data_IF_319711401967
#
_entry.id   IF_319711401967
#
_cell.length_a   1.000
_cell.length_b   1.000
_cell.length_c   1.000
_cell.angle_alpha   90.00
_cell.angle_beta   90.00
_cell.angle_gamma   90.00
#
_symmetry.space_group_name_H-M   'P 1'
#
loop_
_entity.id
_entity.type
_entity.pdbx_description
1 polymer ?
#
# COMPACT_ATOMS: atom_id res chain seq x y z
N UNK A 1 40.02 -37.22 7.34
CA UNK A 1 39.44 -36.62 5.88
C UNK A 1 39.74 -35.51 5.95
N UNK A 2 40.32 -34.80 5.30
CA UNK A 2 40.59 -33.11 4.67
C UNK A 2 39.28 -33.00 4.24
N UNK A 3 39.30 -31.56 4.48
CA UNK A 3 37.58 -30.92 3.35
C UNK A 3 38.87 -29.57 2.47
N UNK A 4 39.20 -30.09 0.97
CA UNK A 4 39.37 -28.99 -0.07
C UNK A 4 38.46 -28.17 -0.09
N UNK A 5 38.80 -27.05 -0.61
CA UNK A 5 38.29 -25.73 -1.22
C UNK A 5 38.36 -25.89 -2.40
N UNK A 6 37.36 -25.54 -3.44
CA UNK A 6 36.58 -25.96 -4.75
C UNK A 6 36.96 -24.56 -4.86
N UNK A 7 37.88 -24.31 -5.87
CA UNK A 7 38.24 -22.89 -5.85
C UNK A 7 37.26 -21.78 -7.52
N UNK A 8 36.51 -22.85 -7.82
CA UNK A 8 35.09 -22.77 -8.92
C UNK A 8 34.18 -21.81 -7.98
N UNK A 9 34.51 -20.20 -8.56
CA UNK A 9 33.47 -19.38 -8.54
C UNK A 9 32.52 -19.31 -9.17
N UNK A 10 31.06 -19.83 -8.36
CA UNK A 10 29.87 -19.80 -8.58
C UNK A 10 29.59 -18.10 -8.81
N UNK A 11 29.09 -17.49 -9.98
CA UNK A 11 28.48 -16.13 -10.07
C UNK A 11 27.09 -16.12 -9.19
N UNK A 12 27.19 -15.60 -8.25
CA UNK A 12 26.12 -15.29 -7.73
C UNK A 12 24.98 -14.77 -8.52
N UNK A 13 23.80 -14.71 -9.02
CA UNK A 13 23.39 -14.42 -10.28
C UNK A 13 23.00 -12.98 -9.87
N UNK A 14 23.59 -11.97 -10.19
CA UNK A 14 23.10 -10.32 -9.65
C UNK A 14 21.57 -9.93 -10.13
N UNK A 15 21.02 -9.56 -8.89
CA UNK A 15 19.52 -9.35 -8.50
C UNK A 15 19.43 -7.73 -9.71
N UNK A 16 19.02 -7.85 -10.75
CA UNK A 16 18.75 -7.13 -11.79
C UNK A 16 17.67 -6.32 -11.49
N UNK A 17 17.57 -4.82 -11.39
CA UNK A 17 16.15 -4.24 -11.32
C UNK A 17 15.62 -3.79 -12.83
N UNK A 18 14.77 -3.67 -13.11
CA UNK A 18 14.65 -3.21 -14.78
C UNK A 18 14.36 -4.50 -15.84
N UNK A 19 14.93 -5.69 -15.53
CA UNK A 19 13.93 -6.70 -16.09
C UNK A 19 12.88 -7.26 -17.21
N UNK A 20 11.85 -6.38 -16.72
CA UNK A 20 10.53 -6.47 -17.37
C UNK A 20 10.17 -4.67 -17.60
N UNK A 21 9.68 -4.31 -18.80
CA UNK A 21 9.36 -3.46 -19.15
C UNK A 21 8.10 -2.24 -18.42
N UNK A 22 8.70 -1.27 -18.01
CA UNK A 22 7.61 -0.44 -17.41
C UNK A 22 6.11 -0.45 -18.20
N UNK A 23 4.98 -0.71 -17.66
CA UNK A 23 4.08 -0.78 -17.93
C UNK A 23 2.53 0.17 -17.59
N UNK A 24 1.54 1.14 -17.86
CA UNK A 24 0.78 1.66 -17.40
C UNK A 24 0.12 0.87 -16.57
N UNK A 25 -0.20 -0.44 -16.39
CA UNK A 25 -0.47 -1.62 -15.87
C UNK A 25 -0.35 -1.94 -14.33
N UNK A 26 1.22 -2.14 -14.38
CA UNK A 26 1.67 -1.74 -13.28
C UNK A 26 2.25 -0.82 -12.42
N UNK A 27 1.69 0.78 -12.75
CA UNK A 27 1.61 1.56 -12.01
C UNK A 27 0.71 1.42 -10.72
N UNK A 28 1.17 1.57 -9.36
CA UNK A 28 0.39 1.57 -8.11
C UNK A 28 -0.57 3.06 -7.88
N UNK A 29 -0.52 3.87 -8.32
CA UNK A 29 -0.85 5.06 -8.68
C UNK A 29 -1.23 5.82 -9.36
N UNK A 30 -2.28 7.01 -9.42
CA UNK A 30 -2.24 8.03 -10.76
C UNK A 30 -0.90 8.99 -11.63
N UNK A 31 0.29 8.76 -10.08
CA UNK A 31 1.09 9.69 -10.80
C UNK A 31 2.25 8.74 -10.28
N UNK A 32 3.68 8.90 -10.68
CA UNK A 32 4.79 8.08 -9.93
C UNK A 32 5.01 8.97 -8.79
N UNK A 33 4.98 8.86 -7.75
CA UNK A 33 5.19 9.25 -6.16
C UNK A 33 6.36 8.49 -5.83
N UNK A 34 7.99 9.61 -6.05
CA UNK A 34 9.01 9.25 -5.44
C UNK A 34 9.46 10.64 -5.29
N UNK A 35 9.87 10.76 -3.75
CA UNK A 35 10.77 11.86 -3.50
C UNK A 35 11.89 11.53 -4.35
N UNK A 36 12.10 12.08 -5.32
CA UNK A 36 13.46 12.13 -6.07
C UNK A 36 14.64 13.05 -5.03
N UNK A 37 15.64 11.69 -4.49
CA UNK A 37 16.79 12.34 -4.09
C UNK A 37 17.71 11.61 -5.10
N UNK A 38 18.07 12.46 -6.21
CA UNK A 38 18.68 12.09 -7.40
C UNK A 38 18.59 10.68 -7.73
N UNK A 39 17.64 10.17 -8.18
CA UNK A 39 17.78 9.14 -8.73
C UNK A 39 17.29 7.66 -7.74
N UNK A 40 16.83 6.58 -9.04
CA UNK A 40 16.37 5.29 -8.30
C UNK A 40 18.19 4.34 -8.99
N UNK A 41 18.06 4.25 -7.54
CA UNK A 41 19.57 3.37 -7.24
C UNK A 41 19.84 1.78 -7.82
N UNK A 42 19.61 1.13 -8.94
CA UNK A 42 19.98 -0.01 -9.63
C UNK A 42 21.06 -0.89 -9.73
N UNK A 43 20.98 -2.05 -9.54
CA UNK A 43 22.25 -2.93 -10.36
C UNK A 43 22.20 -3.12 -11.40
N UNK A 44 23.04 -2.93 -12.63
CA UNK A 44 22.75 -3.49 -14.23
C UNK A 44 24.38 -3.08 -14.17
N UNK A 45 24.74 -4.30 -14.83
CA UNK A 45 25.62 -4.37 -15.61
C UNK A 45 25.93 -3.82 -16.94
N UNK A 46 27.15 -2.99 -16.77
CA UNK A 46 27.42 -1.59 -18.05
C UNK A 46 27.10 -2.25 -19.79
N UNK A 47 26.75 -3.68 -19.75
CA UNK A 47 26.65 -4.10 -20.92
C UNK A 47 25.16 -4.24 -21.73
N UNK A 48 24.84 -4.56 -20.45
CA UNK A 48 23.08 -4.13 -20.72
C UNK A 48 22.49 -3.41 -21.01
N UNK A 49 22.88 -2.08 -20.31
CA UNK A 49 21.93 -1.06 -20.27
C UNK A 49 21.89 -0.43 -21.93
N UNK A 50 22.22 -0.65 -22.54
CA UNK A 50 22.18 -0.30 -23.98
C UNK A 50 21.41 -1.30 -24.73
N UNK A 51 21.38 -1.93 -24.25
CA UNK A 51 20.25 -3.34 -25.39
C UNK A 51 18.80 -2.58 -24.99
N UNK A 52 18.45 -2.31 -23.83
CA UNK A 52 16.83 -2.51 -23.21
C UNK A 52 16.56 -0.87 -23.72
N UNK A 53 17.41 0.75 -23.95
CA UNK A 53 17.25 1.68 -24.11
C UNK A 53 17.06 1.85 -25.91
N UNK A 54 17.41 1.22 -26.46
CA UNK A 54 17.24 1.20 -27.91
C UNK A 54 15.84 0.59 -28.67
N UNK A 55 15.17 -0.33 -27.79
CA UNK A 55 13.85 -0.84 -27.99
C UNK A 55 12.67 -0.40 -27.49
N UNK A 56 12.86 0.76 -27.00
CA UNK A 56 11.55 1.95 -26.51
C UNK A 56 11.69 3.09 -27.76
N UNK A 57 13.37 3.15 -28.56
CA UNK A 57 13.34 4.64 -29.23
C UNK A 57 12.75 4.23 -30.60
N UNK A 58 12.02 2.76 -30.67
CA UNK A 58 10.96 2.67 -32.17
C UNK A 58 10.39 3.00 -32.37
N UNK A 59 9.28 2.83 -31.44
CA UNK A 59 7.60 3.10 -31.47
C UNK A 59 6.87 3.57 -30.78
N UNK A 60 6.88 4.92 -31.52
CA UNK A 60 6.08 5.98 -30.85
C UNK A 60 6.34 7.29 -29.99
N UNK A 61 7.18 8.25 -31.44
CA UNK A 61 7.31 9.90 -31.22
C UNK A 61 5.88 10.32 -30.75
N UNK A 62 5.71 10.96 -29.54
CA UNK A 62 4.48 12.01 -28.94
C UNK A 62 5.34 12.63 -27.77
N UNK A 63 5.14 13.91 -27.47
CA UNK A 63 5.85 14.77 -27.12
C UNK A 63 5.78 14.33 -24.99
N UNK A 64 7.02 14.75 -24.43
CA UNK A 64 7.16 14.93 -22.86
C UNK A 64 7.45 13.31 -21.98
N UNK A 65 8.75 13.01 -22.21
CA UNK A 65 9.55 12.08 -21.53
C UNK A 65 10.00 13.07 -20.69
N UNK A 66 9.26 12.14 -19.38
CA UNK A 66 10.22 12.69 -17.94
C UNK A 66 11.72 11.94 -17.60
N UNK A 67 12.23 12.32 -17.05
CA UNK A 67 13.75 12.25 -16.37
C UNK A 67 13.79 11.56 -15.40
N UNK A 68 13.80 10.47 -15.27
CA UNK A 68 14.69 9.78 -14.11
C UNK A 68 15.69 9.49 -14.12
N UNK A 69 16.74 10.30 -13.54
CA UNK A 69 18.09 9.71 -13.20
C UNK A 69 18.19 8.39 -12.44
N UNK A 70 19.76 7.73 -12.75
CA UNK A 70 19.27 6.41 -11.84
C UNK A 70 21.26 6.96 -11.40
N UNK A 71 21.49 6.00 -10.34
CA UNK A 71 23.37 6.06 -10.26
C UNK A 71 23.36 4.66 -9.62
N UNK A 72 24.66 4.85 -10.27
CA UNK A 72 25.60 3.02 -10.27
C UNK A 72 25.78 2.30 -8.95
N UNK A 73 25.42 1.03 -9.27
CA UNK A 73 26.27 -0.26 -8.18
C UNK A 73 27.12 -0.09 -7.06
N UNK A 74 28.26 0.48 -7.15
CA UNK A 74 29.06 1.03 -6.30
C UNK A 74 28.84 1.75 -5.21
N UNK A 75 27.54 2.77 -5.21
CA UNK A 75 26.89 3.48 -4.22
C UNK A 75 26.50 2.83 -3.05
N UNK A 76 25.76 1.94 -3.74
CA UNK A 76 24.80 1.17 -2.75
C UNK A 76 25.15 0.42 -1.51
N UNK A 77 26.18 -0.24 -1.83
CA UNK A 77 27.11 -0.41 -0.39
C UNK A 77 27.73 0.18 -0.04
N UNK A 78 27.87 1.37 0.21
CA UNK A 78 28.53 2.83 0.58
C UNK A 78 27.33 3.29 1.49
N UNK A 79 26.21 3.36 0.30
CA UNK A 79 24.98 3.80 0.82
C UNK A 79 24.03 3.32 1.87
N UNK A 80 24.23 2.39 1.93
CA UNK A 80 23.78 0.87 2.65
C UNK A 80 24.50 0.90 3.66
N UNK A 81 25.98 1.26 3.70
CA UNK A 81 26.76 0.99 5.33
C UNK A 81 26.57 2.59 5.72
N UNK A 82 26.72 3.65 5.43
CA UNK A 82 26.73 5.05 5.50
C UNK A 82 25.27 5.59 6.18
N UNK A 83 24.25 5.08 6.38
CA UNK A 83 23.47 5.85 6.78
C UNK A 83 22.84 7.28 6.46
N UNK A 84 23.76 7.74 4.94
CA UNK A 84 23.36 8.82 4.39
C UNK A 84 22.32 9.69 4.75
N UNK A 85 21.92 10.46 5.82
CA UNK A 85 20.68 10.98 6.02
C UNK A 85 19.72 11.92 4.78
N UNK A 86 19.11 11.32 4.06
CA UNK A 86 18.65 11.93 3.22
C UNK A 86 17.68 13.31 4.13
N UNK A 87 16.72 14.08 3.54
CA UNK A 87 16.05 15.22 3.88
C UNK A 87 14.66 14.07 5.29
N UNK A 88 14.73 14.42 5.91
CA UNK A 88 13.92 13.76 7.09
C UNK A 88 12.31 14.07 6.29
N UNK A 89 11.35 12.87 6.06
CA UNK A 89 9.94 12.98 5.79
C UNK A 89 9.06 13.38 7.33
N UNK A 90 9.67 13.49 8.30
CA UNK A 90 8.76 13.88 9.28
C UNK A 90 8.98 15.11 10.21
N UNK A 91 7.64 15.30 10.09
CA UNK A 91 6.81 16.56 10.05
C UNK A 91 6.45 17.60 9.05
N UNK A 92 5.82 16.42 7.86
CA UNK A 92 5.56 16.45 6.47
C UNK A 92 4.47 15.94 6.11
N UNK A 93 3.47 16.68 6.40
CA UNK A 93 2.09 16.14 6.03
C UNK A 93 2.19 16.02 4.21
N UNK A 94 2.44 14.77 3.72
CA UNK A 94 2.46 14.59 2.25
C UNK A 94 1.48 14.31 1.84
N UNK A 95 0.13 13.35 2.89
CA UNK A 95 -0.79 12.86 2.66
C UNK A 95 -1.47 14.38 1.88
N UNK A 96 -1.88 15.55 2.14
CA UNK A 96 -2.43 16.77 1.31
C UNK A 96 -1.62 17.00 0.09
N UNK A 97 -0.65 16.61 -0.26
CA UNK A 97 0.04 16.88 -1.89
C UNK A 97 -0.11 15.63 -2.28
N UNK A 98 -0.18 14.42 -1.87
CA UNK A 98 -0.88 13.48 -2.87
C UNK A 98 -2.83 12.95 -3.28
N UNK A 99 -3.58 13.48 -2.63
CA UNK A 99 -4.38 13.35 -2.54
C UNK A 99 -4.87 13.93 -3.77
N UNK A 100 -6.11 13.40 -4.25
CA UNK A 100 -6.94 13.89 -5.02
C UNK A 100 -7.99 15.51 -4.84
N UNK A 101 -7.60 16.02 -5.38
CA UNK A 101 -8.48 17.71 -4.79
C UNK A 101 -10.26 17.03 -5.08
N UNK A 102 -10.66 15.85 -5.64
CA UNK A 102 -11.88 15.91 -6.25
C UNK A 102 -11.86 14.59 -5.78
N UNK A 103 -13.73 14.69 -4.98
CA UNK A 103 -14.37 13.49 -4.53
C UNK A 103 -14.66 12.64 -6.25
N UNK A 104 -14.33 11.22 -5.59
CA UNK A 104 -14.39 9.95 -7.29
C UNK A 104 -15.41 8.95 -6.66
N UNK A 105 -15.93 8.60 -7.62
CA UNK A 105 -16.67 6.82 -7.73
C UNK A 105 -15.37 6.04 -8.26
N UNK A 106 -15.27 4.99 -7.59
CA UNK A 106 -14.04 3.87 -8.09
C UNK A 106 -14.82 2.99 -8.79
N UNK A 107 -15.03 2.90 -10.46
CA UNK A 107 -16.12 2.22 -11.31
C UNK A 107 -15.33 0.87 -12.38
N UNK A 108 -14.39 0.63 -11.80
CA UNK A 108 -14.17 -0.94 -12.30
C UNK A 108 -14.95 -2.14 -11.94
N UNK A 109 -15.47 -2.80 -13.09
CA UNK A 109 -16.01 -3.87 -12.81
C UNK A 109 -15.70 -4.53 -11.56
N UNK A 110 -16.81 -4.88 -10.76
CA UNK A 110 -16.78 -6.05 -10.00
C UNK A 110 -15.61 -7.16 -10.41
N UNK A 111 -14.24 -7.53 -10.10
CA UNK A 111 -13.35 -8.64 -10.15
C UNK A 111 -14.09 -9.72 -9.93
N UNK A 112 -14.47 -10.63 -10.74
CA UNK A 112 -15.58 -11.63 -11.00
C UNK A 112 -14.72 -12.68 -10.12
N UNK A 113 -14.69 -12.83 -9.29
CA UNK A 113 -13.34 -13.91 -8.61
C UNK A 113 -14.68 -14.86 -8.05
N UNK A 114 -14.09 -16.13 -8.50
CA UNK A 114 -14.47 -17.34 -8.30
C UNK A 114 -14.06 -17.52 -6.27
N UNK A 115 -15.24 -17.74 -5.79
CA UNK A 115 -14.75 -18.63 -4.37
C UNK A 115 -13.43 -19.35 -4.26
N UNK A 116 -12.54 -18.68 -3.59
CA UNK A 116 -11.19 -19.37 -3.78
C UNK A 116 -11.49 -20.40 -2.50
N UNK A 117 -11.25 -21.72 -3.31
CA UNK A 117 -11.39 -22.56 -2.37
C UNK A 117 -10.88 -23.35 -2.24
N UNK A 118 -9.59 -23.16 -3.07
CA UNK A 118 -7.98 -24.02 -3.10
C UNK A 118 -7.08 -22.59 -3.33
N UNK A 119 -5.37 -23.35 -3.04
CA UNK A 119 -4.39 -22.35 -2.82
C UNK A 119 -3.66 -22.44 -4.14
N UNK A 120 -3.96 -23.10 -5.12
CA UNK A 120 -3.00 -23.18 -6.11
C UNK A 120 -4.02 -22.26 -7.53
N UNK A 121 -5.40 -21.56 -7.60
CA UNK A 121 -5.91 -21.07 -8.33
C UNK A 121 -5.70 -19.56 -8.38
N UNK A 122 -4.71 -19.29 -7.48
CA UNK A 122 -4.39 -17.64 -7.59
C UNK A 122 -3.35 -17.26 -8.91
N UNK A 123 -2.88 -18.05 -9.21
CA UNK A 123 -1.65 -17.79 -10.48
C UNK A 123 -2.34 -18.08 -11.64
N UNK A 124 -3.55 -18.85 -11.74
CA UNK A 124 -4.07 -18.74 -13.33
C UNK A 124 -5.10 -17.86 -13.66
N UNK A 125 -5.86 -17.43 -12.15
CA UNK A 125 -6.84 -15.90 -12.37
C UNK A 125 -5.92 -14.68 -12.51
N UNK A 126 -4.61 -14.23 -12.70
CA UNK A 126 -3.64 -13.58 -12.90
C UNK A 126 -3.50 -13.44 -14.37
N UNK A 127 -4.01 -14.69 -15.53
CA UNK A 127 -3.33 -14.86 -16.41
C UNK A 127 -4.93 -14.22 -17.60
N UNK A 128 -5.91 -14.62 -16.92
CA UNK A 128 -7.31 -14.18 -17.39
C UNK A 128 -7.89 -13.12 -17.55
N UNK A 129 -7.19 -12.48 -16.30
CA UNK A 129 -7.24 -10.73 -15.98
C UNK A 129 -6.77 -9.87 -17.23
N UNK A 130 -6.22 -10.27 -17.85
CA UNK A 130 -5.69 -9.29 -19.45
C UNK A 130 -6.76 -9.22 -20.56
N UNK A 131 -7.25 -9.95 -20.68
CA UNK A 131 -7.89 -10.21 -21.89
C UNK A 131 -8.97 -9.22 -22.01
N UNK A 132 -9.90 -9.10 -20.86
CA UNK A 132 -10.91 -8.83 -20.96
C UNK A 132 -11.09 -6.88 -20.55
N UNK A 133 -10.07 -5.78 -20.44
CA UNK A 133 -10.67 -5.06 -19.32
C UNK A 133 -9.22 -3.81 -20.32
N UNK A 134 -8.99 -3.97 -21.40
CA UNK A 134 -8.50 -3.35 -22.24
C UNK A 134 -9.02 -1.71 -22.40
N UNK A 135 -8.22 -0.46 -22.07
CA UNK A 135 -8.32 0.91 -22.43
C UNK A 135 -9.30 1.12 -21.13
N UNK A 136 -9.13 2.24 -20.40
CA UNK A 136 -10.08 3.16 -19.49
C UNK A 136 -10.70 4.04 -20.37
N UNK A 137 -12.05 4.48 -20.50
CA UNK A 137 -12.72 5.13 -21.66
C UNK A 137 -13.08 6.32 -20.70
N UNK A 138 -13.20 7.74 -21.01
CA UNK A 138 -13.40 8.76 -21.05
C UNK A 138 -15.20 8.54 -20.55
N UNK A 139 -15.86 7.80 -21.29
CA UNK A 139 -17.16 7.82 -20.91
C UNK A 139 -17.75 7.60 -19.36
N UNK A 140 -16.73 7.08 -18.73
CA UNK A 140 -16.59 6.91 -17.36
C UNK A 140 -17.64 8.09 -16.05
N UNK A 141 -17.36 9.14 -17.07
CA UNK A 141 -17.89 10.00 -16.20
C UNK A 141 -19.46 10.22 -16.01
N UNK A 142 -20.07 9.76 -16.94
CA UNK A 142 -21.58 9.39 -17.74
C UNK A 142 -22.17 8.09 -16.61
N UNK A 143 -21.94 7.95 -15.41
CA UNK A 143 -23.46 7.27 -14.97
C UNK A 143 -23.50 5.45 -15.13
N UNK A 144 -23.46 4.75 -14.26
CA UNK A 144 -24.15 3.91 -13.51
C UNK A 144 -23.13 2.51 -12.42
N UNK A 145 -24.09 3.29 -11.19
CA UNK A 145 -23.17 3.00 -10.09
C UNK A 145 -23.64 1.42 -9.60
N UNK A 146 -22.65 0.30 -9.39
CA UNK A 146 -22.81 -0.93 -8.95
C UNK A 146 -24.11 -0.93 -8.45
N UNK A 147 -25.26 -2.24 -8.26
CA UNK A 147 -26.51 -2.24 -8.20
C UNK A 147 -26.90 -1.79 -7.02
N UNK A 148 -28.16 -1.46 -7.12
CA UNK A 148 -28.59 -1.04 -5.98
C UNK A 148 -28.59 -1.81 -4.60
N UNK A 149 -27.80 -2.84 -4.23
CA UNK A 149 -27.53 -3.56 -3.37
C UNK A 149 -26.51 -3.58 -2.62
N UNK A 150 -25.51 -3.22 -3.29
CA UNK A 150 -24.06 -3.19 -2.60
C UNK A 150 -23.42 -2.03 -2.08
N UNK A 151 -22.67 -2.72 -0.34
CA UNK A 151 -22.49 -1.86 0.56
C UNK A 151 -21.66 -0.12 -0.12
N UNK A 152 -21.90 0.69 0.32
CA UNK A 152 -20.87 2.31 0.41
C UNK A 152 -19.98 1.85 1.27
N UNK A 153 -18.97 2.08 0.51
CA UNK A 153 -17.34 2.22 1.79
C UNK A 153 -17.12 3.84 0.74
N UNK A 154 -16.59 4.63 1.69
CA UNK A 154 -16.00 6.18 1.63
C UNK A 154 -14.57 6.04 2.16
N UNK A 155 -13.90 5.89 1.00
CA UNK A 155 -12.31 5.87 1.39
C UNK A 155 -11.49 7.14 1.09
N UNK A 156 -10.90 7.32 2.28
CA UNK A 156 -9.99 8.46 2.25
C UNK A 156 -8.59 8.55 1.55
N UNK A 157 -8.54 9.06 0.89
CA UNK A 157 -7.43 9.00 -0.21
C UNK A 157 -5.96 10.21 -0.26
N UNK A 158 -5.56 9.25 0.92
CA UNK A 158 -4.44 10.12 1.44
C UNK A 158 -2.61 9.30 0.72
N UNK A 159 -3.10 9.33 -0.54
CA UNK A 159 -2.24 8.37 -1.64
C UNK A 159 -2.47 7.15 -1.68
N UNK A 160 -3.65 6.56 -1.82
CA UNK A 160 -4.49 5.40 -2.13
C UNK A 160 -3.23 4.64 -3.38
N UNK A 161 -3.23 3.40 -2.89
CA UNK A 161 -2.90 2.40 -4.25
C UNK A 161 -4.37 2.11 -4.40
N UNK A 162 -4.06 1.95 -6.01
CA UNK A 162 -5.03 1.24 -6.89
C UNK A 162 -5.57 0.12 -6.66
N UNK A 163 -4.54 -1.12 -5.89
CA UNK A 163 -4.82 -2.51 -5.45
C UNK A 163 -5.61 -2.39 -4.38
N UNK A 164 -5.73 -1.43 -3.42
CA UNK A 164 -6.54 -1.28 -2.70
C UNK A 164 -8.04 -1.07 -2.83
N UNK A 165 -8.20 -0.35 -4.01
CA UNK A 165 -9.90 0.16 -4.92
C UNK A 165 -9.99 -1.30 -5.90
N UNK A 166 -9.05 -1.78 -6.31
CA UNK A 166 -9.32 -3.27 -7.04
C UNK A 166 -10.36 -4.14 -5.91
N UNK A 167 -9.54 -4.34 -4.69
CA UNK A 167 -9.63 -5.40 -4.03
C UNK A 167 -11.36 -5.22 -2.83
N UNK A 168 -11.51 -3.91 -2.75
CA UNK A 168 -12.59 -3.18 -2.44
C UNK A 168 -13.92 -4.01 -3.18
N UNK A 169 -13.43 -3.43 -4.67
CA UNK A 169 -14.43 -3.84 -5.25
C UNK A 169 -15.01 -5.31 -5.75
N UNK A 170 -13.63 -5.98 -5.62
CA UNK A 170 -13.50 -7.09 -5.12
C UNK A 170 -14.56 -8.23 -4.67
N UNK A 171 -14.92 -7.56 -3.79
CA UNK A 171 -15.35 -8.15 -2.42
C UNK A 171 -16.98 -7.19 -2.44
N UNK A 172 -17.38 -6.94 -3.49
CA UNK A 172 -18.57 -6.63 -3.78
C UNK A 172 -18.89 -5.30 -2.74
N UNK A 173 -17.72 -3.99 -2.57
CA UNK A 173 -18.06 -3.00 -2.28
C UNK A 173 -18.32 -2.08 -3.00
N UNK A 174 -18.70 -0.98 -3.00
CA UNK A 174 -19.20 0.12 -3.96
C UNK A 174 -17.94 1.32 -3.38
N UNK A 175 -17.54 1.68 -3.85
CA UNK A 175 -16.16 2.80 -3.43
C UNK A 175 -16.32 4.25 -3.60
N UNK A 176 -16.32 4.99 -2.87
CA UNK A 176 -16.28 6.41 -3.00
C UNK A 176 -14.67 7.12 -2.42
N UNK A 177 -13.82 7.42 -3.66
CA UNK A 177 -12.75 7.91 -2.71
C UNK A 177 -13.04 9.30 -2.74
N UNK A 178 -12.34 10.19 -1.19
CA UNK A 178 -12.42 11.31 -0.93
C UNK A 178 -11.16 12.01 -0.43
N UNK A 179 -10.71 13.34 -0.90
CA UNK A 179 -9.97 13.96 -0.33
C UNK A 179 -9.44 13.76 0.78
N UNK A 180 -8.50 13.90 1.26
CA UNK A 180 -7.69 13.73 2.62
C UNK A 180 -8.15 14.68 3.44
N UNK A 181 -8.94 16.08 3.49
CA UNK A 181 -9.32 16.79 4.67
C UNK A 181 -11.34 16.80 4.36
N UNK A 182 -11.36 15.92 3.52
CA UNK A 182 -12.84 15.73 3.86
C UNK A 182 -13.53 15.49 5.04
N UNK A 183 -14.01 16.11 5.50
CA UNK A 183 -14.84 16.28 6.76
C UNK A 183 -15.80 14.69 7.66
N UNK A 184 -15.58 14.29 8.32
CA UNK A 184 -16.42 13.58 9.16
C UNK A 184 -17.74 13.61 8.73
N UNK A 185 -17.90 15.09 9.02
CA UNK A 185 -19.68 14.84 8.71
C UNK A 185 -20.15 14.75 7.46
N UNK A 186 -19.49 15.77 6.40
CA UNK A 186 -19.44 15.04 4.60
C UNK A 186 -19.32 13.79 4.63
N UNK A 187 -18.96 12.96 5.39
CA UNK A 187 -18.38 11.11 4.59
C UNK A 187 -19.49 10.96 5.62
N UNK A 188 -19.91 10.96 6.99
CA UNK A 188 -21.51 10.29 7.27
C UNK A 188 -22.52 10.85 6.17
N UNK A 189 -22.65 12.43 5.73
CA UNK A 189 -23.59 12.82 5.31
C UNK A 189 -23.87 11.71 3.89
N UNK A 190 -23.02 10.87 3.39
CA UNK A 190 -23.13 10.50 2.54
C UNK A 190 -23.56 9.16 2.63
N UNK A 191 -24.06 8.46 3.92
CA UNK A 191 -24.60 7.22 4.52
C UNK A 191 -23.63 5.68 3.72
N UNK A 192 -22.27 5.93 3.62
CA UNK A 192 -21.62 4.80 4.15
C UNK A 192 -21.87 3.64 4.88
N UNK A 193 -21.82 2.34 4.35
CA UNK A 193 -21.77 1.01 4.83
C UNK A 193 -20.38 0.93 5.86
N UNK A 194 -19.18 1.86 5.26
CA UNK A 194 -18.32 1.81 5.99
C UNK A 194 -17.01 2.59 5.80
N UNK A 195 -15.92 3.16 6.15
CA UNK A 195 -15.16 3.76 5.99
C UNK A 195 -13.90 3.07 6.13
N UNK A 196 -12.60 3.57 4.84
CA UNK A 196 -11.90 3.16 4.62
C UNK A 196 -10.65 3.87 4.50
N UNK A 197 -9.71 3.91 5.58
CA UNK A 197 -8.49 4.61 5.85
C UNK A 197 -6.55 4.03 5.09
N UNK A 198 -6.60 4.89 3.90
CA UNK A 198 -5.48 4.67 2.96
C UNK A 198 -3.89 4.62 3.04
N UNK A 199 -3.34 3.79 2.59
CA UNK A 199 -2.00 3.99 2.74
C UNK A 199 -1.60 5.11 2.41
N UNK A 200 -0.55 5.96 2.84
CA UNK A 200 0.18 7.25 2.02
C UNK A 200 1.16 7.28 2.77
N UNK A 201 2.09 9.04 1.93
CA UNK A 201 3.55 8.67 2.36
C UNK A 201 3.51 9.84 3.49
N UNK A 202 4.85 9.82 4.68
CA UNK A 202 4.88 10.97 5.08
C UNK A 202 5.10 10.64 6.97
N UNK A 203 5.10 11.24 7.36
CA UNK A 203 4.65 11.44 8.80
C UNK A 203 2.93 11.44 9.24
N UNK A 204 3.02 10.73 10.08
CA UNK A 204 1.63 10.75 10.52
C UNK A 204 0.82 12.19 11.84
N UNK A 205 1.92 12.46 12.33
CA UNK A 205 1.52 13.59 13.45
C UNK A 205 0.90 14.91 12.93
N UNK A 206 2.00 15.32 11.96
CA UNK A 206 1.32 16.81 10.81
C UNK A 206 -0.18 16.63 10.39
N UNK A 207 -0.76 15.14 9.74
CA UNK A 207 -2.11 14.83 9.45
C UNK A 207 -3.24 15.55 10.25
N UNK A 208 -3.31 16.59 11.32
CA UNK A 208 -4.09 16.93 12.33
C UNK A 208 -5.63 16.63 11.74
N UNK A 209 -6.03 17.58 10.59
CA UNK A 209 -7.56 17.32 10.51
C UNK A 209 -7.93 15.87 9.65
N UNK A 210 -7.23 14.62 9.85
CA UNK A 210 -6.99 13.59 9.63
C UNK A 210 -7.71 13.00 10.80
N UNK A 211 -6.85 12.84 11.30
CA UNK A 211 -7.06 12.75 13.14
C UNK A 211 -8.18 13.20 13.69
N UNK A 212 -8.17 14.40 13.51
CA UNK A 212 -9.69 14.97 13.96
C UNK A 212 -10.74 14.25 13.73
N UNK A 213 -11.04 14.28 11.76
CA UNK A 213 -12.26 13.86 11.20
C UNK A 213 -12.19 12.08 11.46
N UNK A 214 -11.06 11.06 11.77
CA UNK A 214 -10.96 9.94 12.27
C UNK A 214 -11.83 10.08 13.52
N UNK A 215 -11.59 10.33 14.87
CA UNK A 215 -11.62 10.29 15.95
C UNK A 215 -13.46 10.31 15.95
N UNK A 216 -13.82 11.68 14.85
CA UNK A 216 -15.49 11.75 14.90
C UNK A 216 -15.88 10.53 14.10
N UNK A 217 -15.49 9.76 13.10
CA UNK A 217 -15.78 8.91 12.55
C UNK A 217 -16.12 7.44 13.32
N UNK A 218 -14.75 6.89 14.84
CA UNK A 218 -14.90 6.14 15.48
C UNK A 218 -16.50 5.67 15.71
N UNK A 219 -16.50 4.55 15.79
CA UNK A 219 -17.88 4.00 16.36
C UNK A 219 -18.90 4.10 15.70
N UNK A 220 -19.08 4.92 14.74
CA UNK A 220 -20.46 5.34 13.75
C UNK A 220 -20.59 4.29 12.82
N UNK A 221 -19.35 4.39 12.36
CA UNK A 221 -19.46 2.97 10.84
C UNK A 221 -18.15 2.52 11.32
N UNK A 222 -18.59 1.03 10.81
CA UNK A 222 -16.61 -0.17 10.64
C UNK A 222 -15.67 1.08 9.86
N UNK A 223 -14.44 0.29 10.56
CA UNK A 223 -13.32 1.28 10.01
C UNK A 223 -12.29 0.12 9.56
N UNK A 224 -11.78 0.15 8.46
CA UNK A 224 -10.40 -0.78 8.15
C UNK A 224 -9.45 0.68 7.60
N UNK A 225 -8.27 0.55 7.91
CA UNK A 225 -7.21 1.28 7.80
C UNK A 225 -6.01 0.25 7.42
N UNK A 226 -5.43 0.94 6.53
CA UNK A 226 -4.02 0.49 6.03
C UNK A 226 -2.66 1.61 5.80
N UNK A 227 -1.79 0.79 6.37
CA UNK A 227 -0.42 1.44 6.67
C UNK A 227 -0.18 3.17 7.41
N UNK A 228 -0.76 4.20 6.43
CA UNK A 228 -0.85 5.60 7.22
C UNK A 228 -2.35 5.74 7.81
N UNK A 229 -3.01 5.04 7.08
CA UNK A 229 -4.45 5.02 7.87
C UNK A 229 -4.67 4.48 9.34
N UNK A 230 -3.79 3.34 9.12
CA UNK A 230 -3.30 2.46 10.67
C UNK A 230 -2.64 3.81 11.75
N UNK A 231 -1.78 4.36 11.24
CA UNK A 231 -1.20 5.02 12.21
C UNK A 231 -2.21 6.41 13.00
N UNK A 232 -3.15 7.11 11.82
CA UNK A 232 -3.76 7.93 11.93
C UNK A 232 -5.00 7.51 12.79
N UNK A 233 -5.67 6.44 12.62
CA UNK A 233 -6.01 5.97 13.61
C UNK A 233 -5.63 5.83 15.15
N UNK A 234 -4.52 5.19 15.42
CA UNK A 234 -4.14 4.99 16.60
C UNK A 234 -3.93 6.82 16.76
N UNK A 235 -3.66 7.51 16.40
CA UNK A 235 -2.89 8.82 16.94
C UNK A 235 -4.62 9.37 17.07
N UNK A 236 -5.66 9.09 16.57
CA UNK A 236 -7.18 9.73 16.52
C UNK A 236 -7.29 8.67 17.86
N UNK A 237 -7.25 7.54 18.53
CA UNK A 237 -7.23 6.96 19.39
C UNK A 237 -6.50 7.44 20.99
N UNK A 238 -5.68 8.29 20.47
CA UNK A 238 -5.01 9.00 21.65
C UNK A 238 -3.48 8.28 21.60
N UNK A 239 -3.17 7.09 20.72
CA UNK A 239 -1.78 6.87 20.79
C UNK A 239 -0.58 7.93 20.62
N UNK A 240 0.81 7.46 20.32
CA UNK A 240 1.55 8.14 19.96
C UNK A 240 2.48 6.91 18.33
N UNK A 241 2.70 7.95 18.23
CA UNK A 241 3.65 7.20 16.76
C UNK A 241 5.40 7.54 16.69
N UNK A 242 6.33 6.96 16.37
CA UNK A 242 7.63 7.11 16.53
C UNK A 242 8.30 6.74 14.90
N UNK A 243 9.18 7.18 14.60
CA UNK A 243 10.09 6.98 13.69
C UNK A 243 10.95 5.70 13.66
N UNK A 244 10.98 4.68 13.07
CA UNK A 244 11.98 3.80 12.95
C UNK A 244 13.48 4.19 12.40
N UNK A 245 14.34 3.58 12.72
CA UNK A 245 15.80 4.10 12.02
C UNK A 245 16.00 3.74 10.78
N UNK A 246 15.37 2.68 10.35
CA UNK A 246 15.24 2.34 8.83
C UNK A 246 13.93 2.22 8.13
N UNK A 247 13.44 2.11 8.97
CA UNK A 247 11.62 1.30 8.43
C UNK A 247 11.43 -0.16 8.18
N UNK A 248 10.01 -0.31 7.65
CA UNK A 248 9.92 -1.96 7.20
C UNK A 248 9.95 -1.22 4.98
N UNK A 249 10.82 -1.72 4.32
CA UNK A 249 10.58 -1.57 2.85
C UNK A 249 10.85 -3.02 2.50
N UNK A 250 10.27 -3.98 2.09
CA UNK A 250 10.32 -5.02 1.26
C UNK A 250 8.80 -5.87 1.57
N UNK A 251 8.95 -7.44 0.75
CA UNK A 251 7.97 -8.27 0.81
C UNK A 251 8.15 -9.42 1.27
N UNK A 252 9.23 -9.34 2.57
CA UNK A 252 9.23 -10.80 3.28
C UNK A 252 9.20 -10.75 4.54
N UNK A 253 8.33 -9.69 4.68
CA UNK A 253 8.27 -9.38 6.60
C UNK A 253 7.52 -9.99 7.31
N UNK A 254 7.66 -11.29 8.03
CA UNK A 254 7.22 -11.94 8.72
C UNK A 254 6.33 -11.18 9.93
N UNK A 255 5.03 -11.62 9.85
CA UNK A 255 4.03 -10.54 10.82
C UNK A 255 3.28 -12.00 11.32
N UNK A 256 3.31 -11.89 12.66
CA UNK A 256 2.85 -13.17 13.62
C UNK A 256 1.24 -12.45 14.24
N UNK A 257 0.12 -13.54 14.13
CA UNK A 257 -1.01 -12.97 14.50
C UNK A 257 -1.23 -13.61 15.81
N UNK A 258 -1.26 -12.65 16.54
CA UNK A 258 -1.31 -13.49 17.90
C UNK A 258 -2.22 -13.90 18.49
N UNK A 259 -3.76 -13.78 17.87
CA UNK A 259 -4.90 -14.12 18.42
C UNK A 259 -5.24 -15.79 17.97
N UNK A 260 -4.12 -16.11 16.71
CA UNK A 260 -4.25 -17.40 16.24
C UNK A 260 -3.36 -17.96 15.75
N UNK A 261 -2.13 -17.51 16.37
CA UNK A 261 -1.00 -17.89 16.61
C UNK A 261 -0.53 -17.97 15.05
N UNK A 262 -1.20 -17.80 13.91
CA UNK A 262 -0.37 -17.62 12.50
C UNK A 262 0.72 -16.48 12.17
N UNK A 263 1.26 -17.02 10.95
CA UNK A 263 2.03 -16.06 10.87
C UNK A 263 2.08 -16.11 8.82
N UNK A 264 2.14 -14.93 8.74
CA UNK A 264 1.64 -14.02 7.46
C UNK A 264 3.22 -13.73 6.95
N UNK A 265 3.71 -13.81 5.60
CA UNK A 265 4.63 -12.96 5.15
C UNK A 265 3.88 -12.02 4.23
N UNK A 266 4.39 -10.60 4.45
CA UNK A 266 3.99 -9.20 4.36
C UNK A 266 4.60 -8.27 3.65
N UNK A 267 3.66 -7.52 2.64
CA UNK A 267 4.21 -6.36 1.80
C UNK A 267 4.46 -4.93 2.61
N UNK A 268 5.59 -4.68 2.85
CA UNK A 268 5.85 -3.40 3.88
C UNK A 268 6.37 -2.05 3.49
N UNK A 269 5.87 -0.93 3.54
CA UNK A 269 6.92 0.04 2.96
C UNK A 269 6.77 1.50 4.26
N UNK A 270 6.90 1.43 5.67
CA UNK A 270 6.54 2.36 6.15
C UNK A 270 7.86 3.03 7.12
N UNK A 271 8.18 4.15 7.97
CA UNK A 271 9.41 4.34 8.19
C UNK A 271 8.57 4.82 9.76
N UNK A 272 7.51 5.10 10.01
CA UNK A 272 6.44 5.18 11.38
C UNK A 272 6.35 4.45 11.81
N UNK A 273 6.12 4.27 13.37
CA UNK A 273 5.19 2.84 14.11
C UNK A 273 4.30 3.32 15.08
N UNK A 274 3.28 2.58 15.38
CA UNK A 274 2.68 2.89 16.52
C UNK A 274 3.31 2.69 17.99
N UNK A 275 3.66 3.39 18.65
CA UNK A 275 3.71 3.06 19.92
C UNK A 275 3.06 2.35 20.96
N UNK A 276 3.37 0.82 21.02
CA UNK A 276 2.76 -0.23 21.39
C UNK A 276 2.38 0.23 23.34
N UNK A 277 2.91 0.96 24.07
CA UNK A 277 2.92 1.67 25.62
C UNK A 277 2.19 2.07 25.28
N UNK A 278 1.88 3.33 24.87
CA UNK A 278 0.93 4.54 23.96
C UNK A 278 -0.54 4.00 23.99
N UNK A 279 -1.00 2.31 23.73
CA UNK A 279 -2.01 2.26 23.39
C UNK A 279 -2.71 2.23 24.45
N UNK A 280 -2.50 2.17 26.20
CA UNK A 280 -2.85 2.25 27.09
C UNK A 280 -4.37 2.90 26.97
N UNK A 281 -5.27 2.87 27.52
CA UNK A 281 -6.68 3.97 27.51
C UNK A 281 -7.20 4.22 26.22
N UNK A 282 -6.85 3.41 25.19
CA UNK A 282 -7.02 4.39 23.54
C UNK A 282 -8.41 3.12 23.24
N UNK A 283 -8.68 1.97 23.83
CA UNK A 283 -9.11 0.89 23.40
C UNK A 283 -9.05 -0.22 22.21
N UNK A 284 -7.49 0.05 21.48
CA UNK A 284 -7.43 -0.78 20.63
C UNK A 284 -6.45 -1.63 20.74
N UNK A 285 -6.56 -2.30 20.62
CA UNK A 285 -6.00 -3.99 20.63
C UNK A 285 -5.00 -4.43 19.84
N UNK A 286 -3.54 -4.71 20.59
CA UNK A 286 -2.88 -5.29 19.22
C UNK A 286 -3.26 -6.79 19.19
N UNK A 287 -3.29 -6.95 17.85
CA UNK A 287 -3.52 -8.15 17.09
C UNK A 287 -2.39 -9.10 16.71
N UNK A 288 -1.80 -7.97 15.59
CA UNK A 288 -0.24 -8.55 15.39
C UNK A 288 0.84 -7.78 15.57
N UNK A 289 1.79 -8.65 15.42
CA UNK A 289 3.16 -7.73 15.52
C UNK A 289 4.30 -8.52 14.26
N UNK A 290 5.54 -7.85 14.26
CA UNK A 290 6.13 -8.22 13.29
C UNK A 290 7.20 -8.92 14.06
N UNK A 291 7.32 -10.15 13.73
CA UNK A 291 8.53 -11.37 14.04
C UNK A 291 9.75 -10.62 14.52
N UNK A 292 10.56 -9.61 13.39
CA UNK A 292 11.57 -9.04 13.34
C UNK A 292 12.55 -8.37 14.39
N UNK A 293 11.37 -7.60 14.74
CA UNK A 293 11.54 -6.52 15.90
C UNK A 293 10.35 -5.94 16.80
N UNK A 294 9.32 -7.12 17.50
CA UNK A 294 8.18 -6.71 17.66
C UNK A 294 7.21 -5.40 17.69
N UNK A 295 7.66 -4.63 17.04
CA UNK A 295 6.59 -3.81 16.34
C UNK A 295 5.04 -4.07 16.08
N UNK A 296 4.40 -2.97 16.23
CA UNK A 296 3.53 -2.99 15.89
C UNK A 296 2.59 -3.44 15.10
N UNK A 297 2.18 -4.03 14.79
CA UNK A 297 1.73 -4.48 12.83
C UNK A 297 0.30 -4.62 12.46
N UNK A 298 -0.72 -4.80 13.48
CA UNK A 298 -2.25 -4.54 13.61
C UNK A 298 -2.96 -4.15 14.59
N UNK A 299 -3.90 -3.59 14.64
CA UNK A 299 -4.76 -2.62 15.89
C UNK A 299 -6.37 -3.22 15.58
N UNK A 300 -7.23 -3.76 17.10
CA UNK A 300 -8.53 -3.94 16.57
C UNK A 300 -9.44 -3.49 18.19
N UNK A 301 -9.95 -3.03 17.58
CA UNK A 301 -11.21 -2.94 18.60
C UNK A 301 -12.93 -3.50 18.09
N UNK A 302 -13.43 -4.50 18.72
CA UNK A 302 -14.17 -5.17 18.05
C UNK A 302 -15.73 -4.78 18.52
N UNK A 303 -15.65 -3.45 19.78
CA UNK A 303 -16.68 -2.28 20.00
C UNK A 303 -17.03 -1.23 19.37
N UNK A 304 -15.51 -0.80 18.65
CA UNK A 304 -15.77 -0.01 17.35
C UNK A 304 -16.03 -0.36 15.93
N UNK A 305 -15.86 -1.77 15.83
CA UNK A 305 -15.90 -2.22 14.74
C UNK A 305 -14.62 -1.45 13.69
N UNK A 306 -13.61 -2.11 14.38
CA UNK A 306 -12.40 -1.11 13.74
C UNK A 306 -11.29 -2.32 13.24
N UNK A 307 -10.86 -2.63 12.26
CA UNK A 307 -9.51 -3.06 11.67
C UNK A 307 -8.66 -2.39 11.10
N UNK A 308 -7.04 -2.55 11.51
CA UNK A 308 -5.98 -2.04 11.19
C UNK A 308 -4.80 -2.68 10.78
N UNK A 309 -4.32 -2.15 9.91
CA UNK A 309 -3.06 -3.19 9.65
C UNK A 309 -1.84 -1.75 9.37
N UNK A 310 -0.37 -1.99 9.36
CA UNK A 310 0.53 -1.41 9.26
C UNK A 310 0.76 -2.10 7.62
N UNK A 311 0.85 -3.22 7.27
CA UNK A 311 1.64 -3.40 5.77
C UNK A 311 0.13 -3.64 5.37
N UNK A 312 0.48 -3.69 3.80
CA UNK A 312 -0.28 -3.72 2.87
C UNK A 312 -0.54 -5.05 2.40
N UNK A 313 -1.88 -5.20 2.66
CA UNK A 313 -2.76 -6.34 2.40
C UNK A 313 -3.14 -6.68 0.80
N UNK A 314 -2.77 -5.38 0.28
CA UNK A 314 -3.24 -5.30 -1.37
C UNK A 314 -1.66 -5.97 -2.19
N UNK A 315 -1.17 -5.80 -1.37
CA UNK A 315 0.34 -6.36 -1.67
C UNK A 315 0.55 -5.29 -3.53
N UNK A 316 0.75 -5.99 -4.27
CA UNK A 316 1.69 -4.99 -5.44
C UNK A 316 2.57 -4.13 -5.42
N UNK A 317 4.00 -4.71 -5.02
CA UNK A 317 4.66 -5.97 -5.55
C UNK A 317 4.44 -6.83 -3.65
N UNK A 318 4.42 -8.17 -3.84
CA UNK A 318 4.60 -9.05 -2.62
C UNK A 318 3.63 -10.10 -2.80
N UNK A 319 3.43 -10.83 -1.22
CA UNK A 319 2.61 -11.76 -1.38
C UNK A 319 1.16 -11.13 -1.06
N UNK A 320 0.39 -12.62 -1.51
CA UNK A 320 -1.36 -12.59 -1.70
C UNK A 320 -1.62 -12.97 -0.46
N UNK A 321 -0.72 -13.66 0.75
CA UNK A 321 -1.46 -14.12 2.29
C UNK A 321 -2.40 -13.70 2.57
N UNK A 322 -2.12 -12.00 3.09
CA UNK A 322 -3.30 -11.27 3.96
C UNK A 322 -4.23 -10.28 2.70
N UNK A 323 -4.86 -10.91 1.83
CA UNK A 323 -5.64 -10.05 1.55
C UNK A 323 -7.29 -10.54 1.90
N UNK A 324 -7.41 -11.69 2.41
CA UNK A 324 -8.48 -11.94 3.37
C UNK A 324 -8.82 -10.98 4.64
N UNK A 325 -8.30 -9.76 4.56
CA UNK A 325 -8.32 -8.55 5.66
C UNK A 325 -9.60 -7.58 4.66
N UNK A 326 -9.62 -7.76 3.59
CA UNK A 326 -10.88 -7.13 2.62
C UNK A 326 -11.73 -7.84 2.68
N UNK A 327 -11.68 -9.37 2.47
CA UNK A 327 -13.47 -9.85 2.90
C UNK A 327 -13.92 -9.93 4.54
N UNK A 328 -12.59 -10.21 5.37
CA UNK A 328 -13.27 -9.23 6.63
C UNK A 328 -13.82 -8.56 7.00
N UNK A 329 -13.21 -7.32 6.25
CA UNK A 329 -14.26 -5.72 6.51
C UNK A 329 -14.99 -5.84 5.69
N UNK A 330 -15.49 -6.61 4.41
CA UNK A 330 -16.97 -6.55 4.20
C UNK A 330 -17.85 -7.39 5.02
N UNK A 331 -17.64 -7.98 5.99
CA UNK A 331 -18.42 -8.78 6.77
C UNK A 331 -18.79 -8.05 7.91
N UNK A 332 -18.00 -6.77 8.58
CA UNK A 332 -18.13 -5.88 9.22
C UNK A 332 -18.90 -5.12 8.81
N UNK A 333 -19.26 -5.04 7.85
CA UNK A 333 -20.10 -4.01 7.01
C UNK A 333 -22.03 -4.04 7.39
#
# INVERSE_FOLDING_TARGET
>A
MRWTRNPNRSTCPAWCAGNCPLSPRIGAAARPFLITWRGTTCRASPAWTRALWSGISARRRGPARRHLAGRDGRQRRRAGRTGAAGPSMAGCDLASVVTDPHSYVWQTQPLNLPAITKADDAHRLYLDYEEQYGRIDQAIYAGDYGGAGEPLVVAYGFGIKRNILRLLRAQGMRVRVVPAQTSAADVLAMNPAGVFLSNGPGDPEPVDYAIRNIRELMGRRPIFAICLGHQLLALAAGARTYKLKFGHRGANQPVKDLTTGRVWITSQNHGFCVDRDSLAGSGLEVTQINLNDQTVEALADEKRRILTVQYHPEASPGPHDTAELFRRFRERL
#
